data_IF_081225996684
#
_entry.id   IF_081225996684
#
_cell.length_a   1.000
_cell.length_b   1.000
_cell.length_c   1.000
_cell.angle_alpha   90.00
_cell.angle_beta   90.00
_cell.angle_gamma   90.00
#
_symmetry.space_group_name_H-M   'P 1'
#
loop_
_entity.id
_entity.type
_entity.pdbx_description
1 polymer ?
#
# COMPACT_ATOMS: atom_id res chain seq x y z
N UNK A 1 43.43 13.90 7.33
CA UNK A 1 41.98 14.92 7.00
C UNK A 1 41.56 14.16 6.01
N UNK A 2 40.32 13.58 6.33
CA UNK A 2 39.77 12.71 5.48
C UNK A 2 38.83 13.24 4.84
N UNK A 3 39.09 13.76 3.59
CA UNK A 3 38.09 13.80 2.96
C UNK A 3 36.77 13.40 2.46
N UNK A 4 35.62 13.19 2.99
CA UNK A 4 34.44 12.54 2.91
C UNK A 4 34.08 13.09 1.53
N UNK A 5 33.79 11.99 0.84
CA UNK A 5 33.08 12.27 -0.49
C UNK A 5 31.82 12.68 -0.30
N UNK A 6 32.01 13.76 -0.80
CA UNK A 6 30.22 14.39 -0.76
C UNK A 6 29.26 13.69 -1.74
N UNK A 7 28.67 13.03 -1.60
CA UNK A 7 27.59 12.85 -2.86
C UNK A 7 26.47 13.64 -3.20
N UNK A 8 26.87 14.58 -4.09
CA UNK A 8 25.74 15.33 -5.11
C UNK A 8 25.07 14.83 -5.85
N UNK A 9 22.90 14.70 -5.54
CA UNK A 9 22.38 14.40 -6.27
C UNK A 9 22.36 15.20 -7.84
N UNK A 10 22.97 13.84 -9.17
CA UNK A 10 22.82 14.72 -10.32
C UNK A 10 21.70 15.44 -10.43
N UNK A 11 21.35 16.33 -11.49
CA UNK A 11 20.29 17.10 -11.77
C UNK A 11 19.91 16.65 -13.06
N UNK A 12 18.98 15.75 -13.38
CA UNK A 12 18.03 15.14 -14.39
C UNK A 12 16.96 16.02 -14.81
N UNK A 13 16.43 16.07 -15.55
CA UNK A 13 15.11 16.30 -16.10
C UNK A 13 14.19 14.90 -15.92
N UNK A 14 14.70 13.63 -15.56
CA UNK A 14 13.61 12.64 -15.23
C UNK A 14 13.91 12.10 -13.80
N UNK A 15 12.58 12.27 -13.13
CA UNK A 15 12.31 11.57 -11.81
C UNK A 15 12.64 10.45 -11.81
N UNK A 16 13.53 9.79 -10.95
CA UNK A 16 13.95 8.66 -10.63
C UNK A 16 13.52 8.10 -9.09
N UNK A 17 12.06 7.34 -8.93
CA UNK A 17 11.61 6.77 -7.88
C UNK A 17 12.13 5.65 -7.34
N UNK A 18 12.22 5.18 -6.35
CA UNK A 18 12.40 3.90 -5.55
C UNK A 18 11.21 2.78 -5.06
N UNK A 19 11.72 1.42 -5.14
CA UNK A 19 10.39 0.79 -4.62
C UNK A 19 11.06 0.28 -2.83
N UNK A 20 9.69 0.71 -2.32
CA UNK A 20 9.96 0.02 -0.49
C UNK A 20 8.88 -1.26 -0.70
N UNK A 21 9.38 -2.10 -0.06
CA UNK A 21 8.70 -3.30 0.17
C UNK A 21 8.27 -3.48 1.74
N UNK A 22 9.56 -2.87 2.58
CA UNK A 22 9.35 -2.63 4.05
C UNK A 22 9.37 -1.07 4.97
N UNK A 23 9.15 -1.41 5.56
CA UNK A 23 8.70 0.43 6.26
C UNK A 23 10.05 0.40 6.62
N UNK A 24 10.42 -0.52 7.21
CA UNK A 24 12.13 -0.11 8.42
C UNK A 24 12.99 0.21 7.49
N UNK A 25 13.03 -0.01 5.81
CA UNK A 25 14.19 0.19 5.18
C UNK A 25 13.93 1.50 4.44
N UNK A 26 12.44 2.29 4.81
CA UNK A 26 12.55 3.70 4.51
C UNK A 26 13.80 5.00 4.50
N UNK A 27 14.53 4.45 5.76
CA UNK A 27 15.40 5.60 5.91
C UNK A 27 16.65 5.70 5.11
N UNK A 28 16.92 4.16 4.98
CA UNK A 28 18.35 3.75 3.86
C UNK A 28 17.84 4.23 2.36
N UNK A 29 15.96 3.79 2.05
CA UNK A 29 15.82 4.33 0.66
C UNK A 29 15.69 6.24 0.44
N UNK A 30 15.49 6.47 1.41
CA UNK A 30 15.86 8.07 1.29
C UNK A 30 16.79 8.72 1.29
N UNK A 31 17.74 7.75 1.94
CA UNK A 31 18.86 8.37 1.75
C UNK A 31 20.07 7.91 0.21
N UNK A 32 19.08 7.28 -0.61
CA UNK A 32 19.32 7.52 -1.93
C UNK A 32 19.33 8.62 -2.76
N UNK A 33 18.94 9.98 -2.23
CA UNK A 33 18.09 10.64 -2.78
C UNK A 33 17.29 10.79 -4.16
N UNK A 34 16.33 9.44 -3.99
CA UNK A 34 15.71 9.25 -5.03
C UNK A 34 14.24 10.09 -5.12
N UNK A 35 13.56 10.51 -5.98
CA UNK A 35 12.80 11.94 -6.43
C UNK A 35 11.55 11.00 -5.28
N UNK A 36 11.31 9.91 -4.74
CA UNK A 36 10.10 9.60 -3.96
C UNK A 36 9.95 7.75 -4.25
N UNK A 37 8.86 7.51 -3.74
CA UNK A 37 8.28 6.24 -3.64
C UNK A 37 7.68 6.07 -4.93
N UNK A 38 8.08 4.97 -5.90
CA UNK A 38 7.46 4.95 -6.81
C UNK A 38 6.55 3.39 -6.93
N UNK A 39 6.67 3.05 -5.73
CA UNK A 39 5.59 1.79 -5.16
C UNK A 39 6.14 1.52 -3.93
N UNK A 40 5.37 1.41 -2.94
CA UNK A 40 4.75 1.05 -1.47
C UNK A 40 4.19 -0.70 -1.65
N UNK A 41 4.50 -1.54 -1.25
CA UNK A 41 3.36 -2.54 -1.46
C UNK A 41 2.82 -2.89 0.24
N UNK A 42 1.23 -2.69 0.31
CA UNK A 42 1.05 -3.22 1.61
C UNK A 42 0.74 -4.70 1.86
N UNK A 43 1.27 -5.36 0.97
CA UNK A 43 0.72 -7.07 1.15
C UNK A 43 1.98 -7.04 2.35
N UNK A 44 2.91 -6.76 2.10
CA UNK A 44 3.97 -7.26 3.34
C UNK A 44 3.90 -6.34 4.55
N UNK A 45 3.55 -5.33 4.82
CA UNK A 45 2.62 -5.05 6.11
C UNK A 45 2.00 -6.33 6.49
N UNK A 46 0.64 -6.84 5.72
CA UNK A 46 -1.10 -7.35 6.10
C UNK A 46 0.12 -8.66 6.01
N UNK A 47 1.24 -9.01 5.49
CA UNK A 47 1.88 -10.39 5.73
C UNK A 47 2.41 -10.69 7.08
N UNK A 48 3.03 -9.46 7.47
CA UNK A 48 3.75 -9.15 8.85
C UNK A 48 2.57 -9.15 9.80
N UNK A 49 1.48 -9.22 9.81
CA UNK A 49 0.09 -9.18 10.88
C UNK A 49 0.07 -10.49 10.83
N UNK A 50 0.02 -11.79 10.38
CA UNK A 50 -0.32 -12.87 10.52
C UNK A 50 -1.99 -12.97 10.36
N UNK A 51 -2.63 -12.20 9.82
CA UNK A 51 -3.66 -12.28 10.07
C UNK A 51 -4.45 -11.59 8.85
N UNK A 52 -5.50 -11.66 7.93
CA UNK A 52 -6.36 -11.33 6.90
C UNK A 52 -6.74 -10.25 7.27
N UNK A 53 -7.29 -9.21 6.18
CA UNK A 53 -7.93 -8.06 6.59
C UNK A 53 -9.08 -8.70 6.85
N UNK A 54 -9.95 -9.87 6.51
CA UNK A 54 -11.52 -10.34 6.71
C UNK A 54 -11.45 -11.25 8.46
N UNK A 55 -10.28 -11.24 8.79
CA UNK A 55 -10.15 -11.59 9.81
C UNK A 55 -10.23 -10.67 11.11
N UNK A 56 -9.85 -9.57 10.90
CA UNK A 56 -10.17 -8.22 11.39
C UNK A 56 -11.63 -7.61 10.97
N UNK A 57 -12.38 -7.65 10.11
CA UNK A 57 -13.37 -7.44 9.68
C UNK A 57 -14.49 -8.33 10.58
N UNK A 58 -14.30 -9.48 11.09
CA UNK A 58 -15.12 -10.67 11.41
C UNK A 58 -15.12 -10.22 13.23
N UNK A 59 -13.59 -10.14 13.65
CA UNK A 59 -13.43 -9.96 14.75
C UNK A 59 -13.66 -8.91 15.11
N UNK A 60 -14.38 -8.01 14.81
CA UNK A 60 -14.73 -6.34 14.79
C UNK A 60 -13.50 -5.51 15.21
N UNK A 61 -12.44 -5.57 14.85
CA UNK A 61 -11.05 -4.99 15.08
C UNK A 61 -10.38 -4.53 14.00
N UNK A 62 -11.43 -3.18 12.92
CA UNK A 62 -11.07 -3.00 11.92
C UNK A 62 -10.40 -1.53 12.10
N UNK A 63 -10.50 -1.00 13.28
CA UNK A 63 -9.82 0.10 13.79
C UNK A 63 -8.36 -0.16 13.57
N UNK A 64 -8.03 -1.11 14.46
CA UNK A 64 -6.69 -2.11 14.80
C UNK A 64 -5.99 -2.16 13.35
N UNK A 65 -6.64 -2.90 12.31
CA UNK A 65 -5.92 -2.52 11.36
C UNK A 65 -5.61 -1.68 10.35
N UNK A 66 -6.77 -0.93 10.40
CA UNK A 66 -7.06 1.07 9.85
C UNK A 66 -5.18 1.11 10.46
N UNK A 67 -5.11 1.22 12.11
CA UNK A 67 -3.88 1.72 12.39
C UNK A 67 -2.59 0.78 12.25
N UNK A 68 -2.71 -0.36 12.14
CA UNK A 68 -1.35 -0.73 11.17
C UNK A 68 -0.71 -0.42 10.33
N UNK A 69 -1.73 0.36 9.00
CA UNK A 69 -1.65 0.26 8.08
C UNK A 69 -1.26 1.68 8.03
N UNK A 70 -1.93 2.59 9.15
CA UNK A 70 -1.39 4.17 9.03
C UNK A 70 0.22 3.69 9.19
N UNK A 71 0.47 2.94 10.47
CA UNK A 71 1.71 3.36 11.20
C UNK A 71 3.05 3.09 10.10
N UNK A 72 2.26 1.76 9.37
CA UNK A 72 3.50 1.19 8.16
C UNK A 72 4.04 2.28 7.24
N UNK A 73 2.78 2.47 6.85
CA UNK A 73 2.54 3.72 5.58
C UNK A 73 3.36 5.06 5.86
N UNK A 74 3.04 5.35 6.94
CA UNK A 74 3.58 6.92 7.92
C UNK A 74 4.96 6.69 7.92
N UNK A 75 5.65 5.54 8.21
CA UNK A 75 7.24 5.80 8.48
C UNK A 75 7.73 5.76 6.86
N UNK A 76 7.46 5.57 6.14
CA UNK A 76 7.47 5.53 4.79
C UNK A 76 7.66 7.35 4.10
N UNK A 77 6.01 7.37 4.50
CA UNK A 77 5.62 8.91 4.12
C UNK A 77 6.73 9.74 4.74
N UNK A 78 6.54 9.91 5.94
CA UNK A 78 7.82 10.98 6.41
C UNK A 78 9.18 10.93 6.62
N UNK A 79 9.61 9.81 6.09
CA UNK A 79 11.21 9.33 5.32
C UNK A 79 11.14 9.91 4.35
N UNK A 80 10.11 10.22 3.46
CA UNK A 80 10.07 10.72 1.65
C UNK A 80 10.11 12.19 1.91
N UNK A 81 9.20 12.95 3.26
CA UNK A 81 8.22 13.84 2.74
C UNK A 81 9.24 15.39 2.49
N UNK A 82 8.60 16.16 1.65
CA UNK A 82 7.23 16.18 0.52
C UNK A 82 7.57 14.83 -0.37
N UNK A 83 8.61 14.45 -0.71
CA UNK A 83 8.15 13.47 -2.00
C UNK A 83 7.47 12.74 -2.31
N UNK A 84 7.04 12.67 -3.28
CA UNK A 84 5.45 11.55 -3.25
C UNK A 84 5.89 9.70 -3.01
N UNK A 85 4.62 9.56 -2.57
CA UNK A 85 5.11 7.94 -1.65
C UNK A 85 3.79 7.57 -2.24
N UNK A 86 3.82 6.74 -3.79
CA UNK A 86 2.74 5.60 -3.92
C UNK A 86 2.35 4.59 -3.34
N UNK A 87 1.29 4.26 -2.82
CA UNK A 87 0.99 3.23 -2.21
C UNK A 87 0.20 2.39 -2.74
N UNK A 88 0.13 1.11 -3.51
CA UNK A 88 -0.74 0.13 -3.90
C UNK A 88 -1.18 -0.50 -2.91
N UNK A 89 -2.68 0.00 -3.30
CA UNK A 89 -3.71 -1.44 -2.52
C UNK A 89 -3.45 -2.91 -2.89
N UNK A 90 -4.18 -3.69 -1.81
CA UNK A 90 -4.17 -4.54 -1.73
C UNK A 90 -4.13 -5.74 -3.23
N UNK A 91 -3.05 -6.30 -3.46
CA UNK A 91 -2.15 -7.25 -4.75
C UNK A 91 -1.92 -8.36 -4.01
N UNK A 92 -2.69 -9.32 -3.07
CA UNK A 92 -2.11 -10.50 -3.32
C UNK A 92 -3.07 -11.70 -3.98
N UNK A 93 -2.31 -12.62 -4.41
CA UNK A 93 -2.94 -13.85 -4.67
C UNK A 93 -3.23 -14.82 -3.62
N UNK A 94 -4.62 -15.48 -4.07
CA UNK A 94 -5.19 -16.57 -3.15
C UNK A 94 -4.51 -17.17 -2.10
N UNK A 95 -3.40 -17.84 -3.01
CA UNK A 95 -2.70 -18.64 -2.18
C UNK A 95 -1.70 -18.08 -0.77
N UNK A 96 -1.56 -17.14 -1.23
CA UNK A 96 -0.77 -16.19 -0.11
C UNK A 96 -1.89 -16.02 0.95
N UNK A 97 -3.10 -15.40 1.10
CA UNK A 97 -3.88 -15.13 2.04
C UNK A 97 -4.72 -16.65 2.68
N UNK A 98 -4.09 -17.72 1.69
CA UNK A 98 -4.84 -18.89 2.11
C UNK A 98 -4.06 -19.70 3.71
N UNK A 99 -2.86 -19.59 3.43
CA UNK A 99 -1.85 -19.92 4.65
C UNK A 99 -1.75 -18.75 5.94
N UNK A 100 -2.43 -18.31 5.97
CA UNK A 100 -2.94 -16.71 6.92
C UNK A 100 -4.13 -17.19 7.64
N UNK A 101 -4.35 -16.89 8.66
CA UNK A 101 -5.65 -17.03 9.75
C UNK A 101 -6.67 -15.74 9.58
N UNK A 102 -7.65 -16.41 9.05
CA UNK A 102 -8.87 -16.38 8.32
C UNK A 102 -8.89 -16.47 6.86
N UNK A 103 -8.08 -16.62 6.27
CA UNK A 103 -7.72 -17.10 4.74
C UNK A 103 -8.49 -18.26 4.63
N UNK A 104 -9.08 -19.13 5.32
CA UNK A 104 -9.41 -20.17 5.04
C UNK A 104 -10.79 -20.37 4.11
N UNK A 105 -11.57 -19.13 3.87
CA UNK A 105 -12.60 -19.02 2.64
C UNK A 105 -12.36 -18.55 1.46
N UNK A 106 -10.39 -18.29 1.45
CA UNK A 106 -9.80 -18.11 -0.52
C UNK A 106 -10.33 -19.18 -1.23
N UNK A 107 -10.54 -18.72 -2.56
CA UNK A 107 -11.01 -19.48 -3.42
C UNK A 107 -9.64 -20.24 -3.62
N UNK A 108 -9.09 -21.71 -4.01
CA UNK A 108 -8.69 -22.26 -4.64
C UNK A 108 -8.36 -21.85 -6.28
N UNK A 109 -7.72 -21.50 -6.90
CA UNK A 109 -7.25 -21.39 -8.17
C UNK A 109 -6.19 -21.94 -8.81
N UNK A 110 -6.17 -22.19 -10.13
CA UNK A 110 -5.20 -22.92 -10.96
C UNK A 110 -4.23 -22.27 -11.40
N UNK A 111 -4.41 -20.86 -11.37
CA UNK A 111 -3.61 -19.74 -11.81
C UNK A 111 -3.75 -18.43 -11.00
N UNK A 112 -3.00 -18.23 -9.39
CA UNK A 112 -3.21 -17.26 -8.42
C UNK A 112 -3.08 -16.05 -9.20
N UNK A 113 -2.11 -15.94 -10.36
CA UNK A 113 -1.47 -15.04 -10.71
C UNK A 113 -2.77 -14.04 -11.74
N UNK A 114 -3.52 -14.68 -11.89
CA UNK A 114 -4.18 -14.09 -13.40
C UNK A 114 -5.74 -14.12 -12.56
N UNK A 115 -5.99 -14.92 -11.33
CA UNK A 115 -7.04 -15.18 -10.91
C UNK A 115 -7.72 -13.77 -10.12
N UNK A 116 -8.20 -14.20 -8.60
CA UNK A 116 -9.04 -13.07 -7.72
C UNK A 116 -7.80 -12.17 -6.97
N UNK A 117 -7.37 -11.21 -7.26
CA UNK A 117 -6.71 -10.01 -7.10
C UNK A 117 -6.18 -8.85 -7.36
N UNK A 118 -6.12 -7.71 -7.10
CA UNK A 118 -5.64 -6.57 -7.45
C UNK A 118 -7.36 -5.92 -7.46
N UNK A 119 -7.65 -4.76 -8.26
CA UNK A 119 -8.66 -4.09 -8.27
C UNK A 119 -10.18 -5.23 -8.32
N UNK A 120 -9.79 -5.91 -9.34
CA UNK A 120 -11.09 -7.10 -9.32
C UNK A 120 -11.40 -8.01 -7.57
N UNK A 121 -10.17 -8.25 -6.66
CA UNK A 121 -10.93 -8.20 -5.47
C UNK A 121 -11.09 -7.42 -4.90
N UNK A 122 -11.02 -5.80 -4.78
CA UNK A 122 -11.18 -4.67 -3.68
C UNK A 122 -12.34 -4.40 -4.29
N UNK A 123 -13.10 -4.50 -5.49
CA UNK A 123 -14.50 -4.40 -6.40
C UNK A 123 -15.67 -4.97 -6.12
N UNK A 124 -15.12 -6.31 -5.51
CA UNK A 124 -15.71 -6.86 -5.19
C UNK A 124 -16.55 -7.64 -4.06
N UNK A 125 -15.01 -7.23 -3.14
CA UNK A 125 -14.96 -7.65 -1.05
C UNK A 125 -14.42 -5.98 -0.76
N UNK A 126 -15.28 -5.15 -1.18
CA UNK A 126 -15.70 -3.95 -1.08
C UNK A 126 -15.25 -3.40 0.34
N UNK A 127 -15.12 -3.98 1.30
CA UNK A 127 -15.18 -3.78 3.02
C UNK A 127 -13.75 -3.56 3.09
N UNK A 128 -12.78 -4.46 2.74
CA UNK A 128 -11.05 -4.15 2.97
C UNK A 128 -10.86 -3.01 2.14
N UNK A 129 -10.84 -2.61 1.21
CA UNK A 129 -10.83 -1.45 0.35
C UNK A 129 -11.13 -0.41 1.26
N UNK A 130 -12.50 -0.36 1.75
CA UNK A 130 -12.98 0.96 2.25
C UNK A 130 -12.11 1.11 3.44
N UNK A 131 -11.03 0.02 4.67
CA UNK A 131 -10.26 0.12 5.38
C UNK A 131 -9.13 0.74 4.83
N UNK A 132 -8.77 -0.16 3.76
CA UNK A 132 -7.47 0.96 3.51
C UNK A 132 -7.55 2.55 3.08
N UNK A 133 -8.79 2.80 2.42
CA UNK A 133 -9.29 4.52 2.04
C UNK A 133 -8.59 5.26 3.28
N UNK A 134 -9.83 4.26 4.06
CA UNK A 134 -9.96 5.25 5.96
C UNK A 134 -8.31 5.61 6.16
N UNK A 135 -7.42 4.69 6.14
CA UNK A 135 -5.78 4.37 6.63
C UNK A 135 -5.36 5.61 5.49
N UNK A 136 -5.60 5.83 4.35
CA UNK A 136 -5.45 7.15 3.55
C UNK A 136 -5.68 8.49 3.89
N UNK A 137 -6.75 8.47 4.61
CA UNK A 137 -7.81 9.63 5.06
C UNK A 137 -6.93 9.98 6.07
N UNK A 138 -6.95 8.81 7.08
CA UNK A 138 -6.33 9.31 8.21
C UNK A 138 -4.52 9.94 8.49
N UNK A 139 -3.84 9.37 6.94
CA UNK A 139 -2.55 9.87 7.00
C UNK A 139 -2.68 11.03 6.47
N UNK A 140 -3.61 11.67 5.19
CA UNK A 140 -3.55 13.04 4.74
C UNK A 140 -4.15 14.29 6.52
N UNK A 141 -5.12 13.60 7.07
CA UNK A 141 -5.30 14.65 8.25
C UNK A 141 -4.43 14.69 8.84
N UNK A 142 -3.39 13.42 9.18
CA UNK A 142 -2.12 13.88 9.80
C UNK A 142 -1.01 15.00 9.33
N UNK A 143 -1.04 15.25 7.74
CA UNK A 143 -0.55 16.43 7.34
C UNK A 143 0.47 15.49 6.59
N UNK A 144 0.31 14.30 6.10
CA UNK A 144 1.10 13.83 5.01
C UNK A 144 0.59 13.45 3.65
N UNK A 145 0.12 14.57 3.38
CA UNK A 145 -0.44 15.07 1.62
C UNK A 145 0.71 14.38 0.55
N UNK A 146 1.60 13.97 0.73
CA UNK A 146 2.92 13.27 0.06
C UNK A 146 2.34 11.48 -0.10
N UNK A 147 1.11 11.17 0.27
CA UNK A 147 1.02 9.89 0.00
C UNK A 147 -0.46 9.75 -1.03
N UNK A 148 -0.13 8.61 -2.12
CA UNK A 148 -0.68 8.58 -3.38
C UNK A 148 -1.34 7.19 -3.31
N UNK A 149 -2.51 7.32 -3.75
CA UNK A 149 -2.91 5.55 -4.11
C UNK A 149 -2.81 4.97 -5.54
N UNK A 150 -2.64 4.38 -5.21
CA UNK A 150 -2.21 3.24 -6.55
C UNK A 150 -3.17 1.49 -6.78
N UNK A 151 -4.24 1.69 -7.99
CA UNK A 151 -4.69 0.67 -8.31
C UNK A 151 -4.09 -0.47 -9.01
N UNK A 152 -3.72 -1.65 -8.36
CA UNK A 152 -3.20 -2.68 -8.85
C UNK A 152 -4.83 -3.41 -10.22
N UNK A 153 -3.91 -3.83 -11.20
CA UNK A 153 -4.65 -4.46 -12.53
C UNK A 153 -5.57 -4.12 -12.82
N UNK A 154 -5.91 -3.11 -12.89
CA UNK A 154 -6.71 -2.54 -13.96
C UNK A 154 -6.79 -2.45 -15.15
N UNK A 155 -8.16 -3.14 -15.20
CA UNK A 155 -7.96 -3.69 -17.06
C UNK A 155 -9.56 -3.08 -17.76
N UNK A 156 -10.48 -2.37 -16.93
CA UNK A 156 -11.75 -1.63 -17.81
C UNK A 156 -11.52 -0.28 -16.70
N UNK A 157 -12.19 1.38 -17.83
CA UNK A 157 -12.60 2.19 -16.88
C UNK A 157 -13.82 2.04 -16.22
N UNK A 158 -14.43 0.86 -16.16
CA UNK A 158 -15.83 0.63 -15.07
C UNK A 158 -15.02 0.64 -13.69
N UNK A 159 -13.86 -0.13 -13.90
CA UNK A 159 -13.16 -0.52 -12.29
C UNK A 159 -12.74 0.39 -11.57
N UNK A 160 -12.38 1.48 -12.45
CA UNK A 160 -12.09 2.80 -12.00
C UNK A 160 -12.81 3.65 -11.36
N UNK A 161 -13.86 4.46 -11.95
CA UNK A 161 -14.77 4.45 -11.74
C UNK A 161 -15.12 4.14 -10.50
N UNK A 162 -15.71 2.80 -10.31
CA UNK A 162 -16.20 2.12 -8.90
C UNK A 162 -15.04 2.38 -7.97
N UNK A 163 -13.63 2.29 -7.82
CA UNK A 163 -12.80 2.28 -7.11
C UNK A 163 -13.02 4.17 -6.58
N UNK A 164 -13.01 5.22 -7.94
CA UNK A 164 -12.99 6.26 -7.52
C UNK A 164 -14.85 6.74 -6.46
N UNK A 165 -15.76 6.11 -6.64
CA UNK A 165 -17.06 6.35 -6.23
C UNK A 165 -16.81 5.78 -4.54
N UNK A 166 -16.61 4.60 -4.46
CA UNK A 166 -15.97 4.13 -3.01
C UNK A 166 -15.34 5.24 -1.79
N UNK A 167 -14.05 5.65 -3.14
CA UNK A 167 -13.30 6.90 -2.05
C UNK A 167 -14.01 8.08 -2.04
N UNK A 168 -15.06 8.35 -3.15
CA UNK A 168 -15.47 9.56 -2.70
C UNK A 168 -16.75 9.40 -1.36
N UNK A 169 -17.32 8.01 -1.28
CA UNK A 169 -18.09 8.10 -0.20
C UNK A 169 -17.61 8.04 1.31
N UNK A 170 -16.00 7.49 0.98
CA UNK A 170 -15.50 7.40 2.61
C UNK A 170 -15.48 9.18 2.69
N UNK A 171 -14.56 10.20 1.94
CA UNK A 171 -14.59 10.79 2.82
C UNK A 171 -15.56 11.78 3.12
#
# INVERSE_FOLDING_TARGET
SGGGVVFTKPITATEIKVNVSEPDRAAAAADTMADGVGLLRIEHMILGLGKTPNWYIKNGKTEEYINELVKGIKIVADAFYPKPVWVRTLDAPTDEFRAMEGGEGEPHEHNPMLGWRGIRRDLTETEHFRLEIRAFKKLHEMGLSNVGIMLPMVQHVREFQKAKAIMVEEN
#
